data_IF_584522025919
#
_entry.id   IF_584522025919
#
_cell.length_a   1.000
_cell.length_b   1.000
_cell.length_c   1.000
_cell.angle_alpha   90.00
_cell.angle_beta   90.00
_cell.angle_gamma   90.00
#
_symmetry.space_group_name_H-M   'P 1'
#
loop_
_entity.id
_entity.type
_entity.pdbx_description
1 polymer ?
#
# COMPACT_ATOMS: atom_id res chain seq x y z
N UNK A 1 16.42 -12.63 2.91
CA UNK A 1 15.12 -13.02 2.44
C UNK A 1 15.09 -12.90 0.95
N UNK A 2 14.45 -13.76 0.64
CA UNK A 2 14.39 -14.28 -0.69
C UNK A 2 13.56 -13.46 -1.59
N UNK A 3 13.21 -11.89 -0.87
CA UNK A 3 12.05 -11.18 -1.84
C UNK A 3 12.96 -9.78 -1.98
N UNK A 4 12.98 -9.27 -3.45
CA UNK A 4 13.86 -8.31 -3.73
C UNK A 4 12.70 -7.18 -3.79
N UNK A 5 12.49 -5.84 -2.92
CA UNK A 5 11.50 -4.98 -2.72
C UNK A 5 12.24 -3.91 -3.50
N UNK A 6 12.06 -3.47 -3.96
CA UNK A 6 12.56 -2.08 -4.70
C UNK A 6 11.78 -0.77 -4.45
N UNK A 7 11.89 0.11 -3.84
CA UNK A 7 10.96 1.63 -4.08
C UNK A 7 11.14 2.52 -5.04
N UNK A 8 10.12 2.67 -5.78
CA UNK A 8 10.31 3.10 -6.96
C UNK A 8 9.35 4.48 -7.20
N UNK A 9 8.90 5.15 -5.66
CA UNK A 9 8.28 5.71 -5.54
C UNK A 9 8.30 6.22 -4.41
N UNK A 10 9.08 6.20 -3.37
CA UNK A 10 8.84 6.60 -1.88
C UNK A 10 9.20 7.62 -1.85
N UNK A 11 8.18 8.32 -0.71
CA UNK A 11 8.20 9.45 -0.59
C UNK A 11 9.55 10.16 0.10
N UNK A 12 9.67 11.10 -0.06
CA UNK A 12 10.41 11.66 1.05
C UNK A 12 9.84 12.99 2.20
N UNK A 13 8.70 12.62 2.12
CA UNK A 13 8.24 13.71 3.50
C UNK A 13 9.20 14.13 4.27
N UNK A 14 9.49 15.63 3.97
CA UNK A 14 10.45 16.05 5.18
C UNK A 14 12.20 15.99 4.88
N UNK A 15 12.67 15.03 4.07
CA UNK A 15 14.34 15.05 4.05
C UNK A 15 14.64 15.46 2.73
N UNK A 16 15.12 16.89 2.60
CA UNK A 16 15.32 17.62 1.35
C UNK A 16 16.98 16.68 1.14
N UNK A 17 17.41 15.60 1.34
CA UNK A 17 18.51 14.94 0.45
C UNK A 17 18.01 13.41 -0.01
N UNK A 18 18.17 13.59 -1.23
CA UNK A 18 18.51 12.41 -2.08
C UNK A 18 20.04 11.92 -1.48
N UNK A 19 20.72 10.73 -1.77
CA UNK A 19 21.90 10.87 -1.79
C UNK A 19 22.85 11.13 -2.52
N UNK A 20 24.11 12.01 -2.41
CA UNK A 20 24.64 12.75 -3.78
C UNK A 20 24.72 12.25 -4.99
N UNK A 21 24.64 12.24 -5.79
CA UNK A 21 24.49 11.88 -7.18
C UNK A 21 23.60 10.76 -7.93
N UNK A 22 22.47 10.56 -6.84
CA UNK A 22 21.08 10.04 -6.56
C UNK A 22 19.88 11.11 -6.83
N UNK A 23 19.37 11.13 -7.96
CA UNK A 23 18.72 12.03 -8.60
C UNK A 23 17.06 11.28 -8.95
N UNK A 24 16.33 10.89 -8.10
CA UNK A 24 14.80 10.29 -7.54
C UNK A 24 13.74 11.45 -7.61
N UNK A 25 12.25 11.43 -8.07
CA UNK A 25 11.10 12.09 -7.90
C UNK A 25 11.08 11.83 -6.89
N UNK A 26 10.67 12.35 -6.06
CA UNK A 26 9.64 12.45 -4.37
C UNK A 26 8.75 13.39 -4.67
N UNK A 27 7.10 12.84 -4.19
CA UNK A 27 6.04 12.78 -3.87
C UNK A 27 5.86 12.34 -2.85
N UNK A 28 4.80 12.95 -1.77
CA UNK A 28 3.99 12.26 -1.08
C UNK A 28 3.15 11.17 -1.02
N UNK A 29 3.65 10.30 -1.77
CA UNK A 29 2.85 9.03 -2.50
C UNK A 29 4.01 7.64 -2.03
N UNK A 30 3.22 6.56 -2.60
CA UNK A 30 3.63 5.24 -2.27
C UNK A 30 3.50 4.45 -3.78
N UNK A 31 4.62 3.86 -4.05
CA UNK A 31 5.13 2.60 -5.08
C UNK A 31 5.90 2.02 -5.05
N UNK A 32 5.67 0.40 -4.54
CA UNK A 32 6.72 -0.59 -4.44
C UNK A 32 7.00 -1.32 -5.72
N UNK A 33 7.78 -1.86 -6.06
CA UNK A 33 8.04 -2.90 -7.20
C UNK A 33 8.90 -3.79 -6.29
N UNK A 34 8.45 -5.02 -6.68
CA UNK A 34 8.59 -6.38 -6.08
C UNK A 34 8.57 -7.56 -6.84
N UNK A 35 9.59 -8.08 -7.00
CA UNK A 35 10.22 -9.76 -7.68
C UNK A 35 9.56 -10.83 -6.55
N UNK A 36 8.96 -11.61 -6.89
CA UNK A 36 8.55 -13.01 -6.48
C UNK A 36 9.21 -14.24 -7.59
N UNK A 37 10.10 -14.81 -7.23
CA UNK A 37 10.38 -15.65 -8.31
C UNK A 37 10.04 -14.81 -9.85
N UNK A 38 9.69 -15.81 -10.95
CA UNK A 38 9.64 -15.21 -11.75
C UNK A 38 7.89 -13.71 -12.22
N UNK A 39 7.55 -13.69 -10.55
CA UNK A 39 6.17 -12.64 -11.04
C UNK A 39 6.87 -11.77 -10.67
N UNK A 40 6.74 -10.53 -11.21
CA UNK A 40 6.64 -9.08 -11.37
C UNK A 40 5.53 -8.21 -10.66
N UNK A 41 5.81 -7.52 -9.42
CA UNK A 41 4.71 -6.69 -9.22
C UNK A 41 4.36 -5.77 -9.06
N UNK A 42 3.84 -4.62 -9.18
CA UNK A 42 3.81 -3.36 -8.49
C UNK A 42 2.63 -3.13 -7.42
N UNK A 43 3.04 -2.70 -6.42
CA UNK A 43 2.28 -2.49 -5.35
C UNK A 43 2.11 -0.71 -5.18
N UNK A 44 0.70 -0.36 -5.28
CA UNK A 44 0.10 1.23 -6.19
C UNK A 44 1.32 2.10 -6.73
N UNK A 45 0.68 2.94 -7.03
CA UNK A 45 1.11 3.33 -8.16
C UNK A 45 1.44 5.26 -7.94
N UNK A 46 1.75 5.89 -6.83
CA UNK A 46 1.64 7.22 -6.15
C UNK A 46 0.43 7.64 -6.90
N UNK A 47 0.99 9.38 -6.94
CA UNK A 47 0.12 10.32 -8.12
C UNK A 47 0.79 10.56 -9.00
N UNK A 48 1.40 10.42 -9.60
CA UNK A 48 1.76 10.86 -11.06
C UNK A 48 2.61 9.55 -11.43
N UNK A 49 3.18 10.23 -12.82
CA UNK A 49 4.53 9.21 -13.39
C UNK A 49 5.57 9.03 -12.83
N UNK A 50 5.78 9.71 -11.33
CA UNK A 50 7.22 9.58 -10.58
C UNK A 50 7.76 8.38 -10.87
N UNK A 51 6.84 7.45 -10.42
CA UNK A 51 7.43 5.98 -9.73
C UNK A 51 8.07 5.34 -11.70
N UNK A 52 7.20 5.81 -12.66
CA UNK A 52 7.74 5.53 -13.80
C UNK A 52 9.12 5.77 -14.26
N UNK A 53 9.78 7.13 -14.29
CA UNK A 53 10.44 8.18 -14.13
C UNK A 53 11.72 7.61 -13.23
N UNK A 54 11.43 7.47 -11.71
CA UNK A 54 11.99 6.48 -10.90
C UNK A 54 12.65 5.10 -11.58
N UNK A 55 11.69 4.10 -11.60
CA UNK A 55 12.10 2.99 -12.62
C UNK A 55 12.72 2.48 -13.47
N UNK A 56 12.45 3.72 -14.39
CA UNK A 56 13.99 4.00 -15.37
C UNK A 56 14.77 4.53 -14.84
N UNK A 57 15.18 5.05 -13.99
CA UNK A 57 16.63 5.94 -13.84
C UNK A 57 17.15 4.35 -12.81
N UNK A 58 16.31 3.62 -12.12
CA UNK A 58 16.61 2.34 -11.56
C UNK A 58 17.25 1.00 -12.60
N UNK A 59 17.18 1.30 -14.05
CA UNK A 59 16.63 0.02 -14.99
C UNK A 59 15.67 -1.38 -14.48
N UNK A 60 14.46 -0.77 -14.06
CA UNK A 60 13.51 -1.58 -13.88
C UNK A 60 12.70 -1.51 -14.95
N UNK A 61 12.01 -2.80 -15.87
CA UNK A 61 11.40 -2.39 -16.99
C UNK A 61 10.01 -2.68 -16.28
N UNK A 62 9.00 -1.59 -16.07
CA UNK A 62 7.51 -1.97 -15.88
C UNK A 62 6.55 -2.15 -16.75
N UNK A 63 7.10 -2.49 -18.01
CA UNK A 63 6.43 -3.13 -19.41
C UNK A 63 6.50 -4.78 -18.81
N UNK A 64 6.68 -5.18 -17.87
CA UNK A 64 6.73 -6.79 -17.85
C UNK A 64 6.40 -6.98 -16.47
N UNK A 65 5.93 -5.93 -15.16
CA UNK A 65 4.92 -6.41 -14.44
C UNK A 65 3.38 -6.97 -14.90
N UNK A 66 3.32 -8.19 -14.12
CA UNK A 66 2.29 -8.95 -14.35
C UNK A 66 1.25 -9.08 -13.78
N UNK A 67 1.00 -7.95 -12.14
CA UNK A 67 0.23 -7.83 -11.34
C UNK A 67 0.43 -6.44 -10.70
N UNK A 68 -0.23 -5.53 -10.50
CA UNK A 68 -0.58 -4.41 -9.94
C UNK A 68 -1.78 -4.77 -8.45
N UNK A 69 -1.17 -4.25 -7.36
CA UNK A 69 -2.07 -4.60 -6.45
C UNK A 69 -2.07 -2.90 -5.83
N UNK A 70 -3.13 -2.84 -5.60
CA UNK A 70 -3.78 -1.45 -4.79
C UNK A 70 -4.36 -1.49 -3.70
N UNK A 71 -3.43 -0.65 -2.46
CA UNK A 71 -3.47 -1.20 -1.18
C UNK A 71 -5.46 -0.75 -0.77
N UNK A 72 -5.36 0.79 -1.57
CA UNK A 72 -6.85 1.66 -1.16
C UNK A 72 -6.97 2.81 -2.47
N UNK A 73 -8.28 3.31 -2.27
CA UNK A 73 -8.68 4.11 -3.44
C UNK A 73 -8.03 5.79 -3.29
N UNK A 74 -7.55 6.20 -2.51
CA UNK A 74 -6.81 7.19 -2.29
C UNK A 74 -6.01 7.69 -3.69
N UNK A 75 -6.10 8.67 -3.76
CA UNK A 75 -5.07 9.46 -5.54
C UNK A 75 -3.88 9.27 -5.45
N UNK A 76 -3.01 9.55 -3.83
CA UNK A 76 -1.73 9.22 -3.77
C UNK A 76 -1.20 7.87 -3.96
N UNK A 77 -2.24 6.53 -4.15
CA UNK A 77 -1.64 5.26 -4.21
C UNK A 77 -2.35 5.07 -5.58
N UNK A 78 -3.45 5.88 -6.41
CA UNK A 78 -3.89 5.20 -7.36
C UNK A 78 -4.00 6.12 -8.52
N UNK A 79 -3.31 7.35 -7.91
CA UNK A 79 -3.27 8.21 -9.06
C UNK A 79 -2.45 8.07 -10.56
N UNK A 80 -1.24 7.17 -9.90
CA UNK A 80 -0.03 6.83 -11.07
C UNK A 80 -0.85 5.98 -12.25
N UNK A 81 -1.81 4.68 -12.17
CA UNK A 81 -2.55 3.87 -12.72
C UNK A 81 -2.74 4.89 -14.14
N UNK A 82 -3.41 5.54 -14.41
CA UNK A 82 -3.43 6.52 -15.91
C UNK A 82 -1.88 6.60 -16.84
N UNK A 83 -1.22 6.68 -16.21
CA UNK A 83 0.50 7.39 -16.56
C UNK A 83 0.79 5.46 -16.78
N UNK A 84 0.80 4.95 -16.23
CA UNK A 84 1.18 3.32 -16.66
C UNK A 84 0.22 2.65 -17.76
N UNK A 85 -0.72 3.10 -17.88
CA UNK A 85 -1.92 2.86 -18.46
C UNK A 85 -1.45 3.62 -20.11
N UNK A 86 -1.03 4.38 -20.13
CA UNK A 86 -0.40 5.29 -21.21
C UNK A 86 0.84 5.44 -21.39
N UNK A 87 1.73 4.70 -21.10
CA UNK A 87 3.23 4.54 -21.28
C UNK A 87 3.07 2.95 -21.84
N UNK A 88 2.42 2.30 -21.09
CA UNK A 88 2.69 0.87 -21.52
C UNK A 88 0.86 -0.09 -21.67
N UNK A 89 0.56 0.92 -22.93
CA UNK A 89 -0.43 0.35 -23.94
C UNK A 89 -0.96 -1.07 -24.07
N UNK A 90 0.80 -1.78 -23.89
CA UNK A 90 0.10 -3.27 -24.43
C UNK A 90 0.27 -4.07 -23.18
N UNK A 91 1.03 -3.47 -22.07
CA UNK A 91 0.86 -4.36 -20.69
C UNK A 91 -0.58 -5.11 -20.34
N UNK A 92 -0.18 -6.03 -20.62
CA UNK A 92 -1.67 -7.18 -19.63
C UNK A 92 -1.63 -7.52 -18.43
N UNK A 93 -1.04 -6.68 -17.40
CA UNK A 93 -1.69 -6.74 -16.43
C UNK A 93 -2.47 -7.11 -15.54
N UNK A 94 -2.21 -7.89 -14.50
CA UNK A 94 -3.86 -7.92 -13.43
C UNK A 94 -4.07 -7.06 -12.55
N UNK A 95 -5.17 -6.02 -12.49
CA UNK A 95 -4.69 -5.25 -11.19
C UNK A 95 -5.86 -5.92 -9.88
N UNK A 96 -4.84 -5.95 -8.99
CA UNK A 96 -5.50 -6.81 -7.57
C UNK A 96 -6.26 -5.68 -6.74
N UNK A 97 -7.15 -5.46 -6.41
CA UNK A 97 -7.65 -4.23 -5.39
C UNK A 97 -9.15 -4.70 -4.82
N UNK A 98 -9.79 -4.15 -4.03
CA UNK A 98 -10.68 -4.27 -3.04
C UNK A 98 -11.66 -3.65 -4.36
N UNK A 99 -13.46 -4.11 -4.34
CA UNK A 99 -14.17 -3.24 -5.19
C UNK A 99 -14.38 -2.04 -4.98
N UNK A 100 -14.35 -1.64 -3.64
CA UNK A 100 -14.15 -0.07 -3.12
C UNK A 100 -13.00 1.03 -3.91
N UNK A 101 -11.98 0.31 -4.18
CA UNK A 101 -11.47 1.49 -4.94
C UNK A 101 -11.08 2.30 -6.13
N UNK A 102 -12.12 2.11 -6.13
CA UNK A 102 -12.29 3.22 -7.44
C UNK A 102 -13.70 4.06 -7.38
N UNK A 103 -14.20 4.20 -5.95
CA UNK A 103 -15.21 4.86 -5.77
C UNK A 103 -14.28 6.32 -5.46
N UNK A 104 -15.65 7.25 -6.01
CA UNK A 104 -15.12 8.48 -5.61
C UNK A 104 -14.77 9.20 -4.35
N UNK A 105 -14.32 9.72 -3.91
CA UNK A 105 -13.97 10.78 -2.62
C UNK A 105 -13.68 11.62 -2.34
N UNK A 106 -14.12 12.24 -1.54
CA UNK A 106 -13.87 13.76 -0.95
C UNK A 106 -13.96 14.18 0.11
N UNK A 107 -12.92 15.10 0.29
CA UNK A 107 -12.19 15.26 1.71
C UNK A 107 -12.13 17.06 1.51
N UNK A 108 -12.74 17.44 2.16
CA UNK A 108 -12.45 19.33 2.69
C UNK A 108 -13.02 19.51 1.21
N UNK A 109 -13.62 19.25 -0.22
CA UNK A 109 -13.81 19.89 -1.30
C UNK A 109 -13.24 19.23 -2.04
N UNK A 110 -11.75 18.68 -1.88
CA UNK A 110 -11.03 18.12 -2.23
C UNK A 110 -11.12 16.81 -2.90
N UNK A 111 -11.38 16.32 -3.92
CA UNK A 111 -10.97 14.65 -4.81
C UNK A 111 -9.82 13.88 -3.89
N UNK A 112 -10.48 13.32 -3.16
CA UNK A 112 -9.09 12.59 -2.93
C UNK A 112 -9.66 10.92 -3.12
N UNK A 113 -9.83 10.68 -4.07
CA UNK A 113 -10.37 9.11 -4.68
C UNK A 113 -9.61 9.04 -5.97
N UNK A 114 -9.59 7.83 -6.61
CA UNK A 114 -8.82 7.60 -7.64
C UNK A 114 -9.66 8.06 -8.87
N UNK A 115 -8.57 8.57 -9.63
CA UNK A 115 -8.38 9.52 -10.72
C UNK A 115 -9.71 9.01 -11.95
N UNK A 116 -9.66 7.56 -12.00
CA UNK A 116 -10.29 6.66 -12.91
C UNK A 116 -11.21 6.02 -12.58
N UNK A 117 -12.10 6.20 -13.24
CA UNK A 117 -13.29 5.04 -12.90
C UNK A 117 -13.25 3.52 -13.63
N UNK A 118 -13.82 3.04 -12.77
CA UNK A 118 -13.71 1.30 -12.81
C UNK A 118 -13.86 0.87 -14.28
N UNK A 119 -15.18 1.60 -15.13
CA UNK A 119 -15.18 1.07 -16.34
C UNK A 119 -14.24 1.56 -16.89
N UNK A 120 -13.48 2.24 -17.16
CA UNK A 120 -12.48 2.82 -18.18
C UNK A 120 -10.87 1.84 -17.64
N UNK A 121 -11.02 1.65 -16.58
CA UNK A 121 -9.79 0.43 -16.40
C UNK A 121 -10.19 -0.85 -17.00
N UNK A 122 -11.70 -1.17 -16.72
CA UNK A 122 -11.67 -2.44 -17.61
C UNK A 122 -11.66 -2.28 -18.96
N UNK A 123 -11.55 -1.78 -19.42
CA UNK A 123 -11.35 -1.37 -21.01
C UNK A 123 -9.96 -1.87 -21.70
N UNK A 124 -8.52 -1.88 -20.44
CA UNK A 124 -7.54 -1.76 -20.62
C UNK A 124 -6.80 -2.67 -19.95
N UNK A 125 -7.33 -3.20 -18.72
CA UNK A 125 -6.63 -4.02 -18.02
C UNK A 125 -7.49 -5.02 -17.13
N UNK A 126 -7.07 -5.90 -17.00
CA UNK A 126 -7.99 -7.54 -16.26
C UNK A 126 -8.13 -6.81 -14.79
N UNK A 127 -9.07 -6.73 -14.63
CA UNK A 127 -9.74 -6.51 -12.90
C UNK A 127 -10.32 -7.39 -11.96
N UNK A 128 -9.38 -7.53 -10.98
CA UNK A 128 -9.71 -9.02 -10.04
C UNK A 128 -9.75 -8.23 -8.85
N UNK A 129 -11.52 -7.64 -8.30
CA UNK A 129 -11.48 -6.92 -7.15
C UNK A 129 -12.39 -8.01 -6.52
N UNK A 130 -11.98 -8.21 -5.27
CA UNK A 130 -11.97 -8.98 -3.89
C UNK A 130 -12.21 -8.06 -2.96
N UNK A 131 -12.69 -8.57 -1.56
CA UNK A 131 -12.97 -8.58 -0.03
C UNK A 131 -12.22 -9.61 0.41
N UNK A 132 -11.77 -10.82 -0.41
CA UNK A 132 -11.84 -12.17 0.25
C UNK A 132 -9.88 -11.94 -0.28
N UNK A 133 -9.08 -12.69 0.90
CA UNK A 133 -7.50 -13.07 0.26
C UNK A 133 -7.53 -13.90 -0.70
N UNK A 134 -6.78 -13.45 -1.56
CA UNK A 134 -6.25 -13.91 -2.68
C UNK A 134 -4.62 -14.22 -3.01
N UNK A 135 -3.63 -15.30 -3.56
CA UNK A 135 -2.54 -14.80 -3.91
C UNK A 135 -2.12 -15.10 -5.11
N UNK A 136 -1.66 -13.73 -5.41
CA UNK A 136 -0.92 -12.84 -6.18
C UNK A 136 -0.06 -13.22 -6.67
N UNK A 137 1.09 -14.13 -5.99
CA UNK A 137 2.23 -14.45 -6.52
C UNK A 137 2.21 -15.84 -5.96
N UNK A 138 3.16 -16.97 -6.13
CA UNK A 138 3.50 -18.19 -5.10
C UNK A 138 3.31 -17.67 -3.71
N UNK A 139 4.38 -16.98 -3.41
CA UNK A 139 4.83 -16.19 -1.60
C UNK A 139 3.70 -15.34 -1.17
N UNK A 140 3.25 -14.60 -2.34
CA UNK A 140 2.61 -13.03 -1.83
C UNK A 140 1.04 -13.25 -1.80
N UNK A 141 0.19 -13.13 -0.51
CA UNK A 141 -1.06 -12.85 -0.93
C UNK A 141 -1.46 -11.28 -0.74
N UNK A 142 -2.46 -10.89 -1.02
CA UNK A 142 -3.56 -9.76 -1.08
C UNK A 142 -4.39 -9.77 -0.09
N UNK A 143 -4.77 -9.12 1.20
CA UNK A 143 -5.18 -9.74 2.15
C UNK A 143 -6.65 -9.45 2.46
N UNK A 144 -7.24 -8.85 1.02
CA UNK A 144 -8.24 -8.30 0.70
C UNK A 144 -8.86 -7.15 2.50
N UNK A 145 -10.48 -6.94 2.38
CA UNK A 145 -11.10 -6.02 3.48
C UNK A 145 -10.55 -6.77 4.72
N UNK A 146 -10.03 -5.92 5.36
CA UNK A 146 -9.25 -6.33 6.93
C UNK A 146 -10.00 -5.89 8.02
N UNK A 147 -10.45 -7.27 8.84
CA UNK A 147 -11.51 -6.62 9.79
C UNK A 147 -10.84 -6.13 11.07
N UNK A 148 -11.77 -5.48 12.12
CA UNK A 148 -10.75 -5.40 13.16
C UNK A 148 -11.03 -6.17 13.82
N UNK A 149 -9.53 -6.42 14.33
CA UNK A 149 -8.86 -7.46 15.36
C UNK A 149 -8.62 -7.16 16.78
N UNK A 150 -8.64 -5.61 16.56
CA UNK A 150 -8.45 -5.17 17.98
C UNK A 150 -9.40 -3.57 18.70
N UNK A 151 -9.33 -3.51 20.02
CA UNK A 151 -10.24 -2.40 20.13
C UNK A 151 -9.92 -1.27 19.96
N UNK A 152 -8.22 -0.90 19.72
CA UNK A 152 -7.58 0.67 19.61
C UNK A 152 -7.70 1.05 18.17
N UNK A 153 -7.39 0.58 17.39
CA UNK A 153 -7.24 0.81 15.95
C UNK A 153 -8.77 0.95 15.04
N UNK A 154 -9.99 1.58 15.73
CA UNK A 154 -10.59 1.96 15.15
C UNK A 154 -10.92 2.77 14.27
N UNK A 155 -11.45 1.85 12.58
CA UNK A 155 -11.94 2.83 11.81
C UNK A 155 -12.03 4.75 12.21
N UNK A 156 -12.13 5.58 11.52
CA UNK A 156 -12.40 6.78 11.32
C UNK A 156 -12.16 7.35 9.97
N UNK A 157 -13.89 8.08 9.80
CA UNK A 157 -14.19 8.56 8.72
C UNK A 157 -12.94 9.59 7.99
N UNK A 158 -12.89 9.34 6.94
CA UNK A 158 -11.91 10.45 5.87
C UNK A 158 -12.81 10.76 4.58
N UNK A 159 -13.24 11.72 4.85
CA UNK A 159 -14.36 12.91 4.17
C UNK A 159 -15.44 11.52 3.82
N UNK A 160 -15.94 11.56 2.65
CA UNK A 160 -16.78 11.19 1.78
C UNK A 160 -16.92 10.23 0.83
N UNK A 161 -18.02 9.26 0.69
CA UNK A 161 -17.95 8.52 -0.33
C UNK A 161 -19.11 9.02 -1.49
N UNK A 162 -18.71 9.78 -2.57
CA UNK A 162 -20.24 9.94 -3.88
C UNK A 162 -20.49 9.36 -4.31
N UNK A 163 -21.09 8.21 -4.35
CA UNK A 163 -22.01 7.64 -5.17
C UNK A 163 -23.12 7.91 -4.75
N UNK A 164 -24.15 8.30 -5.84
CA UNK A 164 -25.69 8.73 -5.55
C UNK A 164 -26.00 9.02 -3.60
N UNK A 165 -26.29 8.72 -2.84
CA UNK A 165 -26.34 9.39 -1.34
C UNK A 165 -24.67 9.28 -0.64
N UNK A 166 -24.54 10.39 -0.45
CA UNK A 166 -23.59 10.74 0.11
C UNK A 166 -23.37 9.72 1.50
N UNK A 167 -22.18 9.53 1.57
CA UNK A 167 -22.12 8.61 3.22
C UNK A 167 -20.62 8.74 3.68
N UNK A 168 -20.58 8.56 4.76
CA UNK A 168 -18.59 8.60 5.27
C UNK A 168 -18.04 7.77 4.78
N UNK A 169 -16.70 7.81 4.54
CA UNK A 169 -15.40 6.96 3.50
C UNK A 169 -14.94 6.46 5.25
N UNK A 170 -15.26 5.26 5.77
CA UNK A 170 -14.07 4.86 6.52
C UNK A 170 -12.84 3.59 6.01
N UNK A 171 -12.96 4.16 4.50
CA UNK A 171 -11.81 3.57 3.48
C UNK A 171 -11.86 1.98 3.81
N UNK A 172 -12.61 1.32 3.39
CA UNK A 172 -13.12 -0.09 4.12
C UNK A 172 -12.15 -1.08 2.92
N UNK A 173 -11.87 -0.29 1.50
CA UNK A 173 -10.98 -0.85 1.10
C UNK A 173 -9.47 -0.68 1.29
N UNK A 174 -8.85 -0.55 2.37
CA UNK A 174 -7.76 -0.24 2.92
C UNK A 174 -7.13 -1.41 3.13
N UNK A 175 -6.18 -2.86 2.29
CA UNK A 175 -5.83 -3.60 2.34
C UNK A 175 -3.94 -3.57 2.53
N UNK A 176 -3.51 -4.50 2.62
CA UNK A 176 -2.05 -4.87 1.87
C UNK A 176 -1.45 -6.10 1.51
N UNK A 177 -0.46 -6.57 1.57
CA UNK A 177 0.03 -7.59 0.75
C UNK A 177 1.01 -8.00 1.77
N UNK A 178 1.13 -9.76 1.97
CA UNK A 178 1.65 -10.28 2.80
C UNK A 178 2.88 -11.39 1.57
N UNK A 179 3.94 -11.37 2.68
CA UNK A 179 5.09 -12.14 1.54
C UNK A 179 5.31 -13.17 2.89
N UNK A 180 4.83 -14.40 2.54
CA UNK A 180 5.16 -15.57 3.34
C UNK A 180 6.59 -16.61 2.93
N UNK A 181 7.38 -16.35 4.06
CA UNK A 181 8.74 -16.82 3.40
C UNK A 181 9.19 -17.62 4.62
N UNK A 182 10.38 -18.65 4.58
CA UNK A 182 10.63 -19.66 5.11
C UNK A 182 11.01 -19.03 6.68
N UNK A 183 11.06 -18.21 6.95
CA UNK A 183 11.14 -17.08 8.28
C UNK A 183 10.46 -16.69 8.74
N UNK A 184 9.37 -16.81 8.56
CA UNK A 184 7.98 -15.93 8.73
C UNK A 184 7.53 -15.11 7.56
N UNK A 185 6.18 -14.46 8.27
CA UNK A 185 5.52 -12.90 6.94
C UNK A 185 6.69 -11.84 7.09
N UNK A 186 6.47 -10.57 5.95
CA UNK A 186 6.78 -9.68 5.56
C UNK A 186 5.70 -8.77 4.94
N UNK A 187 5.22 -7.68 5.80
CA UNK A 187 3.82 -6.98 5.70
C UNK A 187 4.53 -6.32 5.25
N UNK A 188 3.85 -5.70 3.79
CA UNK A 188 3.80 -4.20 3.03
C UNK A 188 2.60 -3.66 2.77
N UNK A 189 2.04 -2.37 3.58
CA UNK A 189 1.28 -1.89 3.41
C UNK A 189 1.26 -0.45 2.80
N UNK A 190 -0.47 0.31 2.07
CA UNK A 190 -0.48 1.56 2.06
C UNK A 190 -0.24 2.28 2.94
N UNK A 191 -1.22 2.63 3.39
CA UNK A 191 -1.41 3.76 4.71
C UNK A 191 -1.69 2.81 5.62
N UNK A 192 -2.33 1.85 5.94
CA UNK A 192 -3.11 1.08 7.00
C UNK A 192 -3.85 1.83 8.05
N UNK A 193 -5.10 2.87 6.95
CA UNK A 193 -6.42 2.96 7.77
C UNK A 193 -7.39 2.01 8.70
N UNK A 194 -6.99 0.99 8.29
CA UNK A 194 -7.59 -0.14 8.67
C UNK A 194 -7.02 -0.44 10.41
N UNK A 195 -5.90 0.23 10.25
CA UNK A 195 -4.87 -0.22 11.65
C UNK A 195 -3.81 -1.24 11.42
N UNK A 196 -2.07 -0.98 11.76
CA UNK A 196 -1.42 -1.94 11.24
C UNK A 196 -1.20 -2.91 12.34
N UNK A 197 -1.56 -3.18 13.20
CA UNK A 197 -2.14 -4.12 14.21
C UNK A 197 -3.23 -4.89 13.56
N UNK A 198 -4.09 -4.51 13.42
CA UNK A 198 -5.42 -5.54 13.19
C UNK A 198 -4.61 -6.17 11.62
N UNK A 199 -3.90 -5.34 10.90
CA UNK A 199 -3.12 -5.53 9.15
C UNK A 199 -2.70 -7.32 9.71
N UNK A 200 -1.40 -6.74 10.78
CA UNK A 200 -0.78 -7.95 11.11
C UNK A 200 -1.24 -9.18 12.07
N UNK A 201 -2.43 -9.01 12.74
CA UNK A 201 -3.21 -10.34 13.06
C UNK A 201 -3.90 -10.74 12.13
N UNK A 202 -4.66 -9.96 10.99
CA UNK A 202 -4.91 -10.96 10.10
C UNK A 202 -4.21 -11.63 9.21
N UNK A 203 -3.23 -11.01 8.96
CA UNK A 203 -1.62 -11.47 8.26
C UNK A 203 -1.45 -12.80 9.03
N UNK A 204 -1.59 -13.16 10.35
CA UNK A 204 -1.68 -14.28 10.94
C UNK A 204 -2.15 -15.47 10.83
N UNK A 205 -3.68 -14.88 10.51
CA UNK A 205 -4.73 -15.84 10.32
C UNK A 205 -4.96 -16.46 8.50
N UNK A 206 -4.50 -15.57 7.75
CA UNK A 206 -4.73 -15.80 6.30
C UNK A 206 -3.72 -16.47 6.54
N UNK A 207 -2.50 -16.45 6.81
CA UNK A 207 -1.36 -16.92 6.12
C UNK A 207 -1.13 -18.03 7.06
N UNK A 208 -1.59 -18.78 7.83
CA UNK A 208 -1.65 -19.39 9.33
C UNK A 208 -0.48 -19.84 10.05
N UNK A 209 0.14 -18.26 9.82
CA UNK A 209 2.16 -18.35 10.55
C UNK A 209 1.84 -17.20 11.73
N UNK A 210 2.24 -17.35 12.77
CA UNK A 210 2.56 -16.41 13.68
C UNK A 210 3.70 -15.63 13.84
N UNK A 211 4.66 -15.78 13.14
CA UNK A 211 6.29 -15.10 13.26
C UNK A 211 5.90 -14.05 12.07
N UNK A 212 6.41 -12.75 12.85
CA UNK A 212 6.50 -11.48 12.07
C UNK A 212 8.18 -11.28 11.85
N UNK A 213 8.40 -10.98 10.46
CA UNK A 213 9.73 -10.91 9.88
C UNK A 213 9.42 -9.02 9.88
N UNK A 214 8.83 -8.73 9.28
CA UNK A 214 9.21 -7.42 9.06
C UNK A 214 7.49 -6.49 8.66
N UNK A 215 7.89 -5.34 9.12
CA UNK A 215 6.60 -4.72 8.33
C UNK A 215 7.17 -3.24 7.92
N UNK A 216 6.52 -3.32 5.80
CA UNK A 216 7.36 -1.88 5.81
C UNK A 216 5.81 -0.81 5.15
N UNK A 217 5.79 -0.09 5.08
CA UNK A 217 4.53 1.07 4.58
C UNK A 217 3.88 2.13 5.54
N UNK A 218 3.22 2.73 5.32
CA UNK A 218 2.41 3.76 5.86
C UNK A 218 1.62 3.09 7.19
N UNK A 219 1.89 3.71 8.28
CA UNK A 219 1.06 3.47 9.48
C UNK A 219 -0.08 4.19 10.06
N UNK A 220 0.06 5.40 9.22
CA UNK A 220 -1.14 6.45 9.43
C UNK A 220 -0.94 6.53 11.10
N UNK A 221 0.20 7.05 11.48
CA UNK A 221 0.50 7.49 12.89
C UNK A 221 1.41 8.81 12.29
N UNK A 222 0.23 10.02 13.43
CA UNK A 222 0.46 11.47 12.73
C UNK A 222 0.90 12.30 14.01
N UNK A 223 0.59 11.96 15.29
CA UNK A 223 1.12 12.13 16.79
C UNK A 223 1.14 11.23 17.75
N UNK A 224 1.51 11.67 18.74
CA UNK A 224 1.51 11.31 19.74
C UNK A 224 0.20 11.01 20.75
N UNK A 225 -0.30 9.61 20.98
CA UNK A 225 -1.48 9.07 21.04
C UNK A 225 -1.69 7.64 21.84
N UNK A 226 -2.63 7.71 22.37
CA UNK A 226 -2.42 6.58 22.98
C UNK A 226 -2.57 5.05 21.86
N UNK A 227 -2.66 5.42 20.81
CA UNK A 227 -2.98 4.39 19.49
C UNK A 227 -1.66 4.21 19.21
N UNK A 228 -0.75 5.23 18.99
CA UNK A 228 0.76 5.06 19.17
C UNK A 228 1.37 4.45 19.80
N UNK A 229 0.98 4.95 21.02
CA UNK A 229 1.76 3.96 22.45
C UNK A 229 1.70 2.66 22.26
N UNK A 230 -0.18 1.99 22.07
CA UNK A 230 -0.32 0.39 21.90
C UNK A 230 -0.11 -0.40 20.74
N UNK A 231 0.47 0.51 19.67
CA UNK A 231 1.20 -0.34 18.37
C UNK A 231 2.10 -0.52 18.85
N UNK A 232 3.19 0.41 19.47
CA UNK A 232 4.58 0.31 19.82
C UNK A 232 4.36 -1.15 20.92
N UNK A 233 3.71 -1.09 22.11
CA UNK A 233 3.65 -1.86 22.76
C UNK A 233 3.77 -3.64 21.88
N UNK A 234 2.45 -3.30 21.43
CA UNK A 234 1.62 -4.66 20.04
C UNK A 234 3.24 -5.39 19.45
N UNK A 235 4.05 -4.11 19.09
CA UNK A 235 5.17 -4.23 18.20
C UNK A 235 6.37 -5.43 18.89
N UNK A 236 6.36 -4.47 20.44
CA UNK A 236 7.49 -4.69 21.29
C UNK A 236 7.05 -6.30 21.64
N UNK A 237 5.80 -6.91 22.18
CA UNK A 237 5.54 -7.95 22.53
C UNK A 237 5.18 -9.28 22.00
N UNK A 238 4.96 -8.72 20.55
CA UNK A 238 4.75 -9.55 19.55
C UNK A 238 6.66 -9.85 18.45
N UNK A 239 7.83 -9.12 18.93
CA UNK A 239 9.04 -9.59 18.73
C UNK A 239 9.21 -9.19 17.25
N UNK A 240 8.32 -7.79 16.90
CA UNK A 240 8.90 -7.03 15.63
C UNK A 240 10.01 -6.02 15.24
N UNK A 241 10.81 -7.01 15.23
CA UNK A 241 12.39 -6.21 14.87
C UNK A 241 12.56 -5.24 13.74
N UNK A 242 12.16 -5.77 12.56
CA UNK A 242 12.24 -5.15 11.40
C UNK A 242 10.81 -3.97 10.78
N UNK A 243 11.15 -2.81 10.88
CA UNK A 243 10.12 -1.83 10.96
C UNK A 243 10.72 -0.40 9.97
N UNK A 244 9.75 -0.49 9.06
CA UNK A 244 10.23 0.11 7.94
C UNK A 244 9.10 1.41 7.60
N UNK A 245 8.70 2.11 8.47
CA UNK A 245 7.39 2.99 8.69
C UNK A 245 8.03 4.27 7.66
N UNK A 246 7.21 4.24 6.54
CA UNK A 246 7.67 5.45 5.70
C UNK A 246 5.52 6.19 5.06
N UNK A 247 6.38 7.06 4.21
CA UNK A 247 4.64 7.45 3.70
C UNK A 247 3.95 8.81 4.72
N UNK A 248 2.91 7.95 4.92
CA UNK A 248 1.60 8.70 6.47
C UNK A 248 2.46 8.59 7.32
N UNK A 249 3.74 7.97 7.96
CA UNK A 249 4.34 8.30 9.41
C UNK A 249 5.12 9.12 9.26
N UNK A 250 5.18 10.28 10.50
CA UNK A 250 5.73 11.32 11.10
C UNK A 250 7.30 10.75 11.42
N UNK A 251 7.92 11.90 11.44
CA UNK A 251 9.41 12.12 11.78
C UNK A 251 9.68 11.28 13.18
N UNK A 252 8.53 11.56 14.38
CA UNK A 252 8.69 11.16 15.55
C UNK A 252 8.13 9.75 15.55
N UNK A 253 7.79 9.21 14.78
CA UNK A 253 7.49 7.64 14.84
C UNK A 253 8.73 6.85 14.20
N UNK A 254 9.40 7.51 13.49
CA UNK A 254 10.98 6.96 13.10
C UNK A 254 11.71 7.65 14.86
N UNK A 255 11.49 7.92 15.30
CA UNK A 255 12.40 8.02 16.59
C UNK A 255 11.51 7.11 17.66
N UNK A 256 10.67 7.08 17.81
CA UNK A 256 9.90 6.13 18.84
C UNK A 256 9.97 4.51 18.56
N UNK A 257 9.81 3.84 17.52
CA UNK A 257 9.70 2.77 17.46
C UNK A 257 11.22 2.17 17.85
N UNK A 258 11.24 1.12 18.05
CA UNK A 258 12.58 0.23 18.75
C UNK A 258 13.52 0.45 17.12
#
# INVERSE_FOLDING_TARGET
>A
YDITTRLVGSEMCIRDSTYIDEYYIGEPALSYYIEDENERLLFDTGYSDAFIKNAQAINIDLSAISTLVLSHGHNDHTGGVKYLMNQYPDCKCKIVAHPDVFKKRIYNELHIGSPLAEKDVKKMMNLHLTKQPVKVSKNITFLGEIPMMNDFERRHAIGVIEEGERSEDYVMDDSAIVYQGKDGLFIITGCSHSGICNIIEYAKEVCNEQKIVGVIGGFHLFKLSERLTRTIDYFQKNGIEELYPCHCAVSYTHLTLP
#
